data_IF_182088246254
#
_entry.id   IF_182088246254
#
_cell.length_a   1.000
_cell.length_b   1.000
_cell.length_c   1.000
_cell.angle_alpha   90.00
_cell.angle_beta   90.00
_cell.angle_gamma   90.00
#
_symmetry.space_group_name_H-M   'P 1'
#
loop_
_entity.id
_entity.type
_entity.pdbx_description
1 polymer ?
#
# COMPACT_ATOMS: atom_id res chain seq x y z
N UNK A 1 -20.78 6.64 -9.38
CA UNK A 1 -20.95 8.09 -9.08
C UNK A 1 -21.94 8.59 -10.27
N UNK A 2 -22.67 8.95 -10.35
CA UNK A 2 -23.86 9.36 -11.39
C UNK A 2 -22.71 10.03 -12.16
N UNK A 3 -23.52 9.73 -13.35
CA UNK A 3 -22.55 10.15 -14.75
C UNK A 3 -22.88 11.59 -15.10
N UNK A 4 -22.28 12.07 -15.37
CA UNK A 4 -22.86 14.30 -15.77
C UNK A 4 -22.46 14.81 -14.52
N UNK A 5 -22.03 14.73 -13.06
CA UNK A 5 -22.05 16.02 -12.20
C UNK A 5 -20.02 15.80 -11.84
N UNK A 6 -19.43 16.71 -11.79
CA UNK A 6 -18.03 16.83 -11.93
C UNK A 6 -17.99 16.72 -10.54
N UNK A 7 -16.62 15.76 -9.90
CA UNK A 7 -16.92 15.19 -8.80
C UNK A 7 -16.09 16.38 -8.05
N UNK A 8 -16.70 16.68 -7.27
CA UNK A 8 -16.51 17.88 -6.00
C UNK A 8 -15.33 16.90 -4.95
N UNK A 9 -14.83 16.09 -5.26
CA UNK A 9 -14.06 15.15 -4.47
C UNK A 9 -12.72 16.44 -3.82
N UNK A 10 -12.13 17.09 -4.75
CA UNK A 10 -10.93 17.36 -4.76
C UNK A 10 -11.33 18.70 -4.23
N UNK A 11 -12.43 20.10 -3.76
CA UNK A 11 -12.37 20.84 -3.13
C UNK A 11 -13.17 20.24 -1.95
N UNK A 12 -13.93 18.75 -1.40
CA UNK A 12 -14.08 18.32 0.08
C UNK A 12 -12.91 18.31 0.39
N UNK A 13 -12.14 17.27 -0.11
CA UNK A 13 -10.35 16.53 0.62
C UNK A 13 -9.97 18.00 0.95
N UNK A 14 -9.69 18.85 0.01
CA UNK A 14 -8.96 20.44 0.04
C UNK A 14 -9.30 21.36 1.46
N UNK A 15 -10.71 20.99 1.96
CA UNK A 15 -10.90 21.52 2.93
C UNK A 15 -10.67 21.29 4.19
N UNK A 16 -9.80 19.94 4.20
CA UNK A 16 -9.34 19.17 5.53
C UNK A 16 -7.68 18.94 5.28
N UNK A 17 -7.34 19.68 4.66
CA UNK A 17 -5.41 19.40 4.30
C UNK A 17 -5.21 20.51 4.11
N UNK A 18 -3.74 20.74 4.22
CA UNK A 18 -3.24 22.11 3.58
C UNK A 18 -2.54 21.14 2.03
N UNK A 19 -2.41 19.99 2.32
CA UNK A 19 -1.68 19.39 0.76
C UNK A 19 -2.63 19.67 -0.81
N UNK A 20 -1.78 20.05 -1.51
CA UNK A 20 -2.89 20.71 -2.83
C UNK A 20 -3.27 19.26 -3.13
N UNK A 21 -4.73 19.62 -3.07
CA UNK A 21 -5.54 18.71 -3.75
C UNK A 21 -5.90 19.00 -5.33
N UNK A 22 -5.53 17.94 -6.04
CA UNK A 22 -5.47 17.83 -7.71
C UNK A 22 -5.91 17.05 -8.45
N UNK A 23 -7.11 17.41 -9.08
CA UNK A 23 -7.57 16.34 -10.09
C UNK A 23 -6.57 15.75 -11.54
N UNK A 24 -6.37 14.56 -11.62
CA UNK A 24 -5.19 14.21 -12.42
C UNK A 24 -5.31 14.41 -13.78
N UNK A 25 -4.24 15.42 -14.35
CA UNK A 25 -4.50 15.31 -15.95
C UNK A 25 -3.18 14.33 -16.54
N UNK A 26 -3.46 13.96 -17.91
CA UNK A 26 -2.67 12.55 -18.66
C UNK A 26 -0.95 13.46 -18.48
N UNK A 27 0.00 12.70 -17.53
CA UNK A 27 0.96 13.23 -17.16
C UNK A 27 1.54 13.71 -16.30
N UNK A 28 0.85 13.73 -15.00
CA UNK A 28 1.01 14.55 -13.89
C UNK A 28 1.90 13.77 -13.51
N UNK A 29 3.10 14.39 -12.92
CA UNK A 29 4.27 13.39 -12.21
C UNK A 29 3.86 13.95 -10.40
N UNK A 30 3.88 13.32 -9.98
CA UNK A 30 3.48 13.14 -8.71
C UNK A 30 4.68 13.07 -8.06
N UNK A 31 4.43 13.79 -7.04
CA UNK A 31 5.13 14.64 -5.79
C UNK A 31 4.81 14.51 -4.31
N UNK A 32 6.00 14.53 -3.77
CA UNK A 32 5.66 14.19 -2.18
C UNK A 32 4.71 15.59 -1.59
N UNK A 33 3.68 15.41 -0.46
CA UNK A 33 2.54 16.25 0.17
C UNK A 33 1.84 17.13 -0.82
N UNK A 34 0.86 15.58 -1.66
CA UNK A 34 0.30 16.70 -2.85
C UNK A 34 -1.20 15.23 -2.39
N UNK A 35 -2.28 15.45 -2.81
CA UNK A 35 -3.34 14.79 -3.05
C UNK A 35 -3.64 14.60 -4.12
N UNK A 36 -3.89 13.05 -5.14
CA UNK A 36 -4.33 13.54 -6.42
C UNK A 36 -5.69 12.68 -6.84
N UNK A 37 -6.56 13.18 -7.34
CA UNK A 37 -8.30 12.99 -7.27
C UNK A 37 -8.38 12.30 -8.97
N UNK A 38 -8.71 10.84 -9.20
CA UNK A 38 -8.69 10.74 -10.76
C UNK A 38 -10.16 11.26 -10.96
N UNK A 39 -9.95 11.91 -12.42
CA UNK A 39 -11.33 12.55 -13.00
C UNK A 39 -12.20 11.21 -13.60
N UNK A 40 -13.53 11.65 -13.83
CA UNK A 40 -14.80 10.48 -14.42
C UNK A 40 -14.46 10.23 -15.35
N UNK A 41 -14.65 8.85 -15.73
CA UNK A 41 -14.81 8.02 -16.91
C UNK A 41 -13.43 7.52 -17.84
N UNK A 42 -12.29 7.89 -16.94
CA UNK A 42 -11.17 7.28 -16.88
C UNK A 42 -10.67 6.36 -16.29
N UNK A 43 -9.87 5.81 -16.39
CA UNK A 43 -8.38 4.41 -15.84
C UNK A 43 -7.35 5.13 -15.61
N UNK A 44 -7.04 5.22 -14.35
CA UNK A 44 -5.59 5.93 -13.55
C UNK A 44 -4.29 4.70 -13.30
N UNK A 45 -3.40 4.88 -14.23
CA UNK A 45 -2.33 4.29 -13.78
C UNK A 45 -0.95 5.26 -13.53
N UNK A 46 -0.21 4.69 -13.16
CA UNK A 46 1.52 5.33 -12.73
C UNK A 46 2.66 4.72 -13.63
N UNK A 47 3.47 5.13 -14.13
CA UNK A 47 4.31 4.49 -15.08
C UNK A 47 5.79 5.55 -14.53
N UNK A 48 7.21 5.20 -13.89
CA UNK A 48 7.98 5.90 -13.41
C UNK A 48 7.79 7.61 -12.80
N UNK A 49 6.73 7.35 -11.67
CA UNK A 49 6.59 8.17 -10.59
C UNK A 49 5.62 8.91 -11.60
N UNK A 50 4.71 9.05 -12.87
CA UNK A 50 4.28 9.90 -13.78
C UNK A 50 2.69 9.23 -13.61
N UNK A 51 1.57 9.95 -13.59
CA UNK A 51 0.41 9.59 -13.87
C UNK A 51 0.12 9.55 -15.29
N UNK A 52 -0.98 8.40 -15.38
CA UNK A 52 -1.41 8.55 -17.10
C UNK A 52 -2.61 7.66 -16.92
N UNK A 53 -3.55 8.67 -17.66
CA UNK A 53 -5.04 8.03 -18.28
C UNK A 53 -5.23 7.64 -19.52
N UNK A 54 -6.25 6.56 -19.24
CA UNK A 54 -6.70 5.99 -19.92
C UNK A 54 -8.02 6.14 -20.24
N UNK A 55 -8.87 6.41 -21.86
CA UNK A 55 -10.15 6.51 -21.11
C UNK A 55 -11.16 4.60 -21.01
N UNK A 56 -11.67 5.12 -20.22
CA UNK A 56 -12.45 3.89 -19.86
C UNK A 56 -13.62 3.27 -21.35
N UNK A 57 -13.42 2.26 -21.85
CA UNK A 57 -13.86 1.89 -23.00
C UNK A 57 -15.50 1.91 -22.03
N UNK A 58 -16.53 2.51 -22.99
CA UNK A 58 -18.19 2.66 -22.55
C UNK A 58 -18.58 0.95 -22.61
N UNK A 59 -18.12 0.51 -23.58
CA UNK A 59 -18.42 -1.10 -23.54
C UNK A 59 -17.72 -2.17 -23.05
N UNK A 60 -16.73 -1.66 -22.15
CA UNK A 60 -16.11 -2.79 -21.24
C UNK A 60 -15.98 -1.67 -19.86
N UNK A 61 -16.78 -1.29 -19.49
CA UNK A 61 -16.59 -0.78 -18.08
C UNK A 61 -15.36 -1.51 -17.26
N UNK A 62 -14.45 -0.94 -17.21
CA UNK A 62 -13.19 -1.73 -16.57
C UNK A 62 -13.85 -2.11 -15.62
N UNK A 63 -14.06 -3.41 -14.45
CA UNK A 63 -14.28 -3.61 -13.61
C UNK A 63 -13.96 -3.38 -12.25
N UNK A 64 -12.73 -2.98 -12.01
CA UNK A 64 -12.01 -3.00 -11.25
C UNK A 64 -10.59 -1.96 -10.82
N UNK A 65 -10.94 -0.31 -11.28
CA UNK A 65 -10.06 0.47 -11.54
C UNK A 65 -9.01 0.98 -10.12
N UNK A 66 -9.98 -0.32 -8.91
CA UNK A 66 -8.89 0.43 -7.79
C UNK A 66 -7.36 -0.80 -8.37
N UNK A 67 -7.76 -2.41 -8.52
CA UNK A 67 -7.40 -3.25 -8.63
C UNK A 67 -6.31 -2.91 -9.95
N UNK A 68 -6.62 -1.92 -10.87
CA UNK A 68 -5.96 -1.83 -12.06
C UNK A 68 -4.38 -1.12 -11.80
N UNK A 69 -4.93 0.26 -10.27
CA UNK A 69 -4.29 1.12 -9.79
C UNK A 69 -3.18 0.73 -9.07
N UNK A 70 -3.53 -0.27 -8.44
CA UNK A 70 -2.82 -0.91 -7.44
C UNK A 70 -1.99 -1.38 -7.86
N UNK A 71 -2.09 -2.37 -8.86
CA UNK A 71 -0.99 -3.10 -9.44
C UNK A 71 0.02 -2.32 -10.12
N UNK A 72 -0.43 -1.28 -11.22
CA UNK A 72 0.88 -0.72 -11.39
C UNK A 72 1.50 0.49 -10.68
N UNK A 73 1.11 1.04 -9.12
CA UNK A 73 1.53 1.46 -8.54
C UNK A 73 2.43 0.30 -7.84
N UNK A 74 2.34 -0.80 -7.62
CA UNK A 74 3.14 -2.28 -7.38
C UNK A 74 3.89 -2.07 -7.82
N UNK A 75 3.88 -2.25 -9.40
CA UNK A 75 5.49 -2.74 -10.18
C UNK A 75 6.29 -1.21 -10.05
N UNK A 76 5.30 0.18 -10.56
CA UNK A 76 6.11 1.04 -10.10
C UNK A 76 7.15 1.86 -9.34
N UNK A 77 6.33 1.86 -7.87
CA UNK A 77 7.05 2.02 -6.43
C UNK A 77 7.66 0.88 -5.83
N UNK A 78 6.83 -0.35 -6.10
CA UNK A 78 7.22 -1.95 -4.90
C UNK A 78 6.83 -1.69 -3.54
N UNK A 79 8.23 -1.47 -2.84
CA UNK A 79 7.66 -1.73 -1.44
C UNK A 79 7.97 -0.22 -1.21
N UNK A 80 7.57 0.82 -1.54
CA UNK A 80 7.47 2.32 -1.16
C UNK A 80 6.03 2.49 -1.45
N UNK A 81 5.12 1.26 -2.27
CA UNK A 81 4.14 1.23 -2.29
C UNK A 81 3.26 1.46 -0.85
N UNK A 82 1.83 1.97 -0.39
CA UNK A 82 0.63 2.11 -0.32
C UNK A 82 -0.58 1.74 -0.26
N UNK A 83 -1.29 0.76 -0.24
CA UNK A 83 -2.44 0.44 -0.84
C UNK A 83 -3.47 0.59 0.47
N UNK A 84 -4.31 1.56 0.76
CA UNK A 84 -5.34 1.52 1.42
C UNK A 84 -6.65 1.90 1.08
N UNK A 85 -7.67 0.55 1.42
CA UNK A 85 -8.76 0.73 0.99
C UNK A 85 -9.68 1.10 2.07
N UNK A 86 -11.01 1.98 1.70
CA UNK A 86 -11.46 2.25 2.80
C UNK A 86 -13.02 1.60 2.41
N UNK A 87 -14.09 1.94 3.12
CA UNK A 87 -15.60 1.87 3.12
C UNK A 87 -15.93 1.85 1.45
N UNK A 88 -16.30 1.21 0.68
CA UNK A 88 -16.53 0.99 -0.51
C UNK A 88 -17.58 -0.10 -0.98
N UNK A 89 -18.05 -0.34 -1.87
CA UNK A 89 -18.79 -1.27 -2.25
C UNK A 89 -17.87 -2.36 -3.40
N UNK A 90 -18.46 -4.24 -3.54
CA UNK A 90 -17.79 -4.08 -4.20
C UNK A 90 -16.26 -5.04 -3.89
N UNK A 91 -15.76 -6.14 -4.77
CA UNK A 91 -14.28 -6.44 -4.01
C UNK A 91 -12.93 -5.82 -5.04
N UNK A 92 -13.37 -4.78 -5.75
CA UNK A 92 -12.05 -3.84 -6.15
C UNK A 92 -11.14 -3.07 -4.96
N UNK A 93 -10.26 -3.69 -5.55
CA UNK A 93 -8.74 -3.31 -4.65
C UNK A 93 -8.37 -4.84 -3.91
N UNK A 94 -9.20 -5.78 -3.48
CA UNK A 94 -8.38 -6.70 -3.17
C UNK A 94 -7.33 -7.60 -4.08
N UNK A 95 -7.47 -7.81 -5.13
CA UNK A 95 -6.42 -8.20 -6.23
C UNK A 95 -5.44 -6.57 -6.07
N UNK A 96 -5.18 -5.50 -6.58
CA UNK A 96 -4.23 -5.09 -6.32
C UNK A 96 -3.60 -4.75 -4.75
N UNK A 97 -4.12 -4.85 -3.90
CA UNK A 97 -3.42 -5.26 -2.53
C UNK A 97 -2.45 -6.38 -2.29
N UNK A 98 -2.95 -7.73 -3.36
CA UNK A 98 -2.05 -8.80 -3.55
C UNK A 98 -1.11 -8.32 -4.24
N UNK A 99 -1.20 -7.48 -5.51
CA UNK A 99 0.17 -6.80 -6.24
C UNK A 99 0.98 -6.14 -5.31
N UNK A 100 0.87 -5.26 -4.44
CA UNK A 100 1.17 -4.16 -3.50
C UNK A 100 1.98 -5.48 -2.46
N UNK A 101 1.23 -6.18 -1.93
CA UNK A 101 2.08 -7.30 -1.19
C UNK A 101 3.30 -7.92 -1.38
N UNK A 102 2.86 -8.70 -2.50
CA UNK A 102 4.00 -9.51 -3.39
C UNK A 102 4.90 -8.50 -3.72
N UNK A 103 5.05 -7.24 -4.04
CA UNK A 103 5.87 -6.35 -4.38
C UNK A 103 6.75 -5.53 -3.00
N UNK A 104 6.15 -6.11 -1.81
CA UNK A 104 6.65 -5.74 -0.52
C UNK A 104 6.06 -4.41 0.19
N UNK A 105 5.30 -3.52 -0.65
CA UNK A 105 4.62 -2.40 -0.51
C UNK A 105 3.61 -3.03 1.22
N UNK A 106 2.86 -2.23 1.63
CA UNK A 106 2.17 -2.12 2.78
C UNK A 106 0.51 -2.16 2.08
N UNK A 107 -0.25 -3.07 2.79
CA UNK A 107 -1.78 -3.19 2.64
C UNK A 107 -2.21 -2.77 4.20
N UNK A 108 -3.33 -2.01 4.16
CA UNK A 108 -4.28 -1.08 4.84
C UNK A 108 -5.49 -1.18 4.03
N UNK A 109 -6.17 -1.84 5.55
CA UNK A 109 -8.27 -1.98 5.10
C UNK A 109 -9.03 -1.14 6.23
N UNK A 110 -9.89 -0.37 6.18
CA UNK A 110 -10.49 -0.39 7.16
C UNK A 110 -11.20 -0.84 8.15
N UNK A 111 -11.19 -1.15 9.29
CA UNK A 111 -12.05 -1.76 10.04
C UNK A 111 -12.87 -1.15 10.75
N UNK A 112 -14.17 -1.75 11.26
CA UNK A 112 -15.23 -1.29 11.78
C UNK A 112 -14.92 -0.45 13.09
N UNK A 113 -15.18 0.34 13.49
CA UNK A 113 -15.11 0.96 14.57
C UNK A 113 -16.19 1.34 16.03
N UNK A 114 -16.95 0.28 16.05
CA UNK A 114 -18.55 0.01 16.54
C UNK A 114 -19.49 0.17 15.79
N UNK A 115 -19.68 1.48 14.66
CA UNK A 115 -20.75 1.34 13.90
C UNK A 115 -20.09 1.36 12.01
N UNK A 116 -19.07 0.89 12.46
CA UNK A 116 -19.07 0.16 10.71
C UNK A 116 -19.14 0.87 9.51
N UNK A 117 -17.74 0.63 8.40
CA UNK A 117 -17.88 1.22 7.44
C UNK A 117 -19.55 1.41 6.78
N UNK A 118 -19.66 2.66 6.06
CA UNK A 118 -21.38 2.76 5.59
C UNK A 118 -21.79 1.71 4.41
N UNK A 119 -20.39 1.30 3.29
CA UNK A 119 -20.42 0.03 2.73
C UNK A 119 -18.97 -0.65 3.04
N UNK A 120 -19.21 -1.82 3.63
CA UNK A 120 -18.09 -2.66 4.30
C UNK A 120 -17.69 -3.66 3.11
N UNK A 121 -18.39 -3.62 2.34
CA UNK A 121 -18.50 -4.73 0.85
C UNK A 121 -16.60 -4.90 0.78
N UNK A 122 -16.18 -3.66 0.68
CA UNK A 122 -14.54 -3.75 0.05
C UNK A 122 -13.80 -3.89 0.79
N UNK A 123 -14.14 -3.39 2.47
CA UNK A 123 -12.65 -3.21 3.33
C UNK A 123 -12.88 -4.54 3.54
N UNK A 124 -14.01 -5.31 4.00
CA UNK A 124 -14.32 -6.66 4.42
C UNK A 124 -13.76 -8.12 2.87
N UNK A 125 -13.74 -7.83 2.20
CA UNK A 125 -13.43 -8.35 1.09
C UNK A 125 -11.89 -8.67 0.98
N UNK A 126 -11.11 -7.39 0.70
CA UNK A 126 -9.63 -6.94 1.60
C UNK A 126 -8.93 -8.04 2.84
N UNK A 127 -10.23 -7.66 4.19
CA UNK A 127 -9.36 -8.34 5.15
C UNK A 127 -9.53 -9.85 5.37
N UNK A 128 -10.72 -10.33 4.16
CA UNK A 128 -10.84 -11.76 4.44
C UNK A 128 -10.13 -12.54 3.24
N UNK A 129 -9.36 -11.84 2.82
CA UNK A 129 -8.43 -12.42 1.91
C UNK A 129 -6.86 -12.90 2.34
N UNK A 130 -6.84 -12.05 3.49
CA UNK A 130 -5.43 -12.50 4.69
C UNK A 130 -4.49 -11.67 3.50
N UNK A 131 -5.00 -10.95 2.86
CA UNK A 131 -3.51 -9.73 2.39
C UNK A 131 -3.43 -8.52 2.95
N UNK A 132 -4.16 -8.12 3.56
CA UNK A 132 -4.06 -6.85 4.61
C UNK A 132 -3.10 -6.93 5.76
N UNK A 133 -2.11 -6.45 5.80
CA UNK A 133 -1.73 -6.04 7.09
C UNK A 133 -1.81 -5.54 7.94
N UNK A 134 -2.82 -4.47 7.83
CA UNK A 134 -2.96 -3.50 8.46
C UNK A 134 -4.78 -3.38 8.43
N UNK A 135 -5.51 -3.44 9.76
CA UNK A 135 -6.95 -3.56 9.54
C UNK A 135 -7.41 -2.41 10.94
N UNK A 136 -7.55 -1.35 10.45
CA UNK A 136 -7.81 -0.17 11.46
C UNK A 136 -8.97 0.75 11.47
N UNK A 137 -10.05 1.33 12.09
CA UNK A 137 -10.66 2.42 12.26
C UNK A 137 -10.10 3.69 11.18
N UNK A 138 -10.82 4.31 10.25
CA UNK A 138 -10.29 5.35 8.96
C UNK A 138 -10.16 5.97 10.19
N UNK A 139 -10.00 6.65 11.35
CA UNK A 139 -9.28 8.27 12.24
C UNK A 139 -8.02 7.22 12.52
N UNK A 140 -7.61 6.26 12.91
CA UNK A 140 -6.16 5.69 13.16
C UNK A 140 -5.23 5.19 12.11
N UNK A 141 -5.89 5.68 11.02
CA UNK A 141 -4.92 4.69 9.73
C UNK A 141 -4.18 5.84 9.47
N UNK A 142 -4.28 7.23 9.44
CA UNK A 142 -3.25 8.09 9.27
C UNK A 142 -2.31 7.83 10.07
N UNK A 143 -2.22 7.86 11.76
CA UNK A 143 -1.02 7.67 12.87
C UNK A 143 -0.42 6.57 12.55
N UNK A 144 -1.24 5.36 11.94
CA UNK A 144 -0.50 4.15 11.61
C UNK A 144 0.68 4.58 10.71
N UNK A 145 0.08 4.90 9.39
CA UNK A 145 0.91 5.44 8.17
C UNK A 145 2.16 6.02 8.53
N UNK A 146 1.62 6.90 9.47
CA UNK A 146 3.05 7.89 10.02
C UNK A 146 4.28 7.09 10.65
N UNK A 147 3.59 6.43 11.51
CA UNK A 147 4.44 5.21 12.76
C UNK A 147 5.45 4.29 11.18
N UNK A 148 4.85 4.15 10.50
CA UNK A 148 5.07 3.06 9.59
C UNK A 148 6.55 3.67 8.87
N UNK A 149 5.87 4.70 8.03
CA UNK A 149 6.82 5.65 7.21
C UNK A 149 8.27 5.94 7.90
N UNK A 150 8.07 6.56 9.69
CA UNK A 150 9.32 6.85 10.11
C UNK A 150 9.65 5.50 10.19
N UNK A 151 9.09 4.38 10.82
CA UNK A 151 10.43 3.23 10.90
C UNK A 151 11.06 2.76 9.85
N UNK A 152 10.30 2.99 8.45
CA UNK A 152 11.20 2.75 6.67
C UNK A 152 12.11 3.10 6.83
N UNK A 153 12.17 4.96 6.62
CA UNK A 153 13.14 5.76 6.79
C UNK A 153 14.35 5.22 7.83
N UNK A 154 14.28 4.92 9.18
CA UNK A 154 15.02 4.67 9.67
C UNK A 154 16.09 3.41 9.20
N UNK A 155 15.64 2.20 8.50
CA UNK A 155 16.16 1.29 7.59
C UNK A 155 16.34 1.62 6.60
N UNK A 156 16.15 2.37 6.13
CA UNK A 156 16.51 3.00 4.50
C UNK A 156 18.22 3.98 4.53
N UNK A 157 17.92 4.33 5.90
CA UNK A 157 19.20 5.17 6.22
C UNK A 157 20.62 4.67 6.56
N UNK A 158 20.45 2.93 6.55
CA UNK A 158 21.35 2.17 6.97
C UNK A 158 22.53 1.94 5.70
N UNK A 159 23.56 2.48 5.28
CA UNK A 159 24.32 2.26 4.34
C UNK A 159 24.43 0.70 3.76
N UNK A 160 24.30 1.13 2.62
CA UNK A 160 23.97 -0.77 1.46
C UNK A 160 25.65 -1.60 1.81
N UNK A 161 26.68 -0.39 2.00
CA UNK A 161 27.98 -1.04 2.20
C UNK A 161 27.79 -2.14 3.58
N UNK A 162 28.08 -3.32 3.57
CA UNK A 162 27.55 -4.28 4.71
C UNK A 162 28.62 -4.28 6.04
N UNK A 163 29.50 -2.75 6.02
CA UNK A 163 30.47 -2.75 6.69
C UNK A 163 30.52 -2.10 8.57
N UNK A 164 29.01 -2.71 8.77
CA UNK A 164 28.70 -2.55 10.13
C UNK A 164 27.35 -3.91 10.10
N UNK A 165 27.68 -4.86 9.44
CA UNK A 165 26.51 -6.28 9.95
C UNK A 165 27.46 -6.72 11.42
N UNK A 166 26.56 -6.63 12.44
CA UNK A 166 27.71 -7.03 14.14
C UNK A 166 27.29 -8.68 13.62
N UNK A 167 28.23 -9.24 13.91
CA UNK A 167 28.32 -11.08 14.52
C UNK A 167 26.96 -10.95 14.58
N UNK A 168 26.52 -10.76 15.86
CA UNK A 168 25.06 -11.03 16.36
C UNK A 168 23.76 -10.95 15.15
N UNK A 169 23.47 -9.91 14.62
CA UNK A 169 23.23 -9.78 13.73
C UNK A 169 22.98 -10.81 12.25
N UNK A 170 24.21 -11.47 12.14
CA UNK A 170 24.51 -12.70 11.22
C UNK A 170 23.97 -13.85 12.09
N UNK A 171 24.16 -13.81 13.34
CA UNK A 171 23.32 -15.01 14.11
C UNK A 171 22.10 -15.22 14.24
N UNK A 172 21.29 -14.18 14.22
CA UNK A 172 20.29 -14.24 14.56
C UNK A 172 19.17 -14.06 13.27
N UNK A 173 19.59 -13.74 11.82
CA UNK A 173 19.44 -13.85 10.46
C UNK A 173 19.47 -15.51 10.04
N UNK A 174 20.88 -15.87 10.64
CA UNK A 174 20.83 -17.73 9.84
C UNK A 174 19.76 -18.68 10.65
N UNK A 175 19.92 -18.12 11.99
CA UNK A 175 18.58 -18.54 13.06
C UNK A 175 17.20 -18.25 12.55
N UNK A 176 16.62 -17.29 12.13
CA UNK A 176 15.50 -17.34 11.63
C UNK A 176 15.46 -17.65 9.84
N UNK A 177 16.46 -18.02 9.52
CA UNK A 177 16.88 -18.47 7.89
C UNK A 177 16.83 -20.32 8.27
N UNK A 178 17.20 -20.44 9.39
CA UNK A 178 16.68 -22.00 9.92
C UNK A 178 15.34 -22.11 10.36
N UNK A 179 14.53 -21.40 11.14
CA UNK A 179 13.28 -21.27 11.35
C UNK A 179 12.11 -21.53 10.06
N UNK A 180 12.51 -20.54 9.37
CA UNK A 180 12.35 -20.43 7.90
C UNK A 180 12.05 -21.36 7.28
N UNK A 181 13.00 -21.97 6.72
CA UNK A 181 13.63 -23.05 6.11
C UNK A 181 13.09 -24.30 6.97
N UNK A 182 12.59 -24.70 7.68
CA UNK A 182 12.32 -25.83 8.46
C UNK A 182 10.49 -25.74 8.50
N UNK A 183 10.13 -24.58 8.31
CA UNK A 183 8.53 -24.03 8.25
C UNK A 183 8.32 -24.28 7.09
N UNK A 184 8.99 -23.81 6.04
CA UNK A 184 8.19 -23.16 4.57
C UNK A 184 8.64 -24.22 3.48
N UNK A 185 9.95 -25.01 3.74
CA UNK A 185 10.67 -25.67 2.85
C UNK A 185 11.73 -24.89 1.62
N UNK A 186 11.55 -23.88 1.83
CA UNK A 186 12.33 -22.76 0.75
C UNK A 186 13.79 -22.09 1.70
N UNK A 187 15.16 -21.91 0.95
CA UNK A 187 16.19 -21.77 1.77
C UNK A 187 15.96 -20.23 1.00
N UNK A 188 16.60 -19.15 2.49
CA UNK A 188 16.48 -18.01 2.68
C UNK A 188 17.73 -17.18 2.55
N UNK A 189 18.89 -18.19 2.28
CA UNK A 189 20.28 -18.25 2.62
C UNK A 189 21.01 -16.68 1.19
N UNK A 190 20.33 -17.51 0.56
CA UNK A 190 20.76 -16.51 -1.23
C UNK A 190 20.22 -15.35 -0.65
N UNK A 191 19.32 -14.70 0.06
CA UNK A 191 18.76 -13.34 0.35
C UNK A 191 19.42 -12.29 0.37
N UNK A 192 19.70 -11.00 -0.16
CA UNK A 192 20.38 -10.10 0.72
C UNK A 192 20.08 -9.96 2.06
N UNK A 193 21.08 -9.79 3.03
CA UNK A 193 21.06 -9.27 4.48
C UNK A 193 19.34 -8.46 4.71
N UNK A 194 19.91 -7.40 4.31
CA UNK A 194 18.70 -6.23 4.26
C UNK A 194 17.78 -6.49 3.70
N UNK A 195 17.39 -6.71 2.77
CA UNK A 195 16.12 -7.32 2.21
C UNK A 195 15.32 -8.35 2.96
N UNK A 196 15.93 -9.46 3.19
CA UNK A 196 15.60 -9.81 4.96
C UNK A 196 14.98 -9.85 5.77
N UNK A 197 16.01 -8.79 6.57
CA UNK A 197 16.07 -8.21 7.71
C UNK A 197 14.57 -7.15 7.97
N UNK A 198 14.58 -6.84 6.53
CA UNK A 198 13.80 -6.04 6.71
C UNK A 198 12.36 -6.30 6.66
N UNK A 199 12.18 -6.88 5.98
CA UNK A 199 10.69 -7.89 5.46
C UNK A 199 10.48 -9.09 6.81
N UNK A 200 11.50 -9.32 7.68
CA UNK A 200 11.57 -9.34 9.08
C UNK A 200 10.94 -8.72 10.06
N UNK A 201 11.47 -7.98 9.99
CA UNK A 201 11.51 -6.56 10.96
C UNK A 201 9.77 -5.96 10.61
N UNK A 202 9.75 -5.62 9.43
CA UNK A 202 8.08 -5.51 9.06
C UNK A 202 7.28 -6.35 9.38
N UNK A 203 7.33 -7.77 9.50
CA UNK A 203 6.42 -8.62 10.09
C UNK A 203 5.87 -8.64 11.41
N UNK A 204 7.20 -8.28 12.05
CA UNK A 204 7.59 -8.02 13.47
C UNK A 204 6.76 -6.92 14.16
N UNK A 205 6.84 -5.66 13.30
CA UNK A 205 5.92 -4.35 13.42
C UNK A 205 4.26 -4.80 13.37
N UNK A 206 4.33 -5.50 12.25
CA UNK A 206 2.13 -6.00 11.86
C UNK A 206 2.30 -6.60 12.88
N UNK A 207 2.99 -7.60 12.96
CA UNK A 207 2.37 -8.24 14.46
C UNK A 207 2.38 -7.71 15.78
N UNK A 208 2.49 -6.57 16.81
CA UNK A 208 2.87 -5.62 17.35
C UNK A 208 4.04 -6.91 18.36
N UNK A 209 5.22 -7.32 17.64
CA UNK A 209 6.21 -7.83 18.30
C UNK A 209 7.54 -6.95 18.91
N UNK A 210 7.07 -6.36 19.13
CA UNK A 210 8.31 -4.96 19.37
C UNK A 210 7.69 -4.37 20.26
N UNK A 211 7.33 -4.55 21.58
CA UNK A 211 7.09 -3.03 22.67
C UNK A 211 8.08 -3.69 23.67
#
# INVERSE_FOLDING_TARGET
LSPGRESLLHEIVGRYTQMPVVVVEEGTTVLSDHVYVMPQNVVLTIEKGVLRLRQSNVLSRERKPIDIFFSALAEDQGEYAVGVILSGGDSDGTLGAKAIKERGGLTVAQAPDGYGPRNPDMPKSAISSGLIDIAAPAEDIGAKLEGFARSFDLLNGVPEDGRQETADLGRLRDEIYGILKGQSGHDFSGYKTKTFLRRVKRRMQIAQLGS
#
